data_IF_508213139533
#
_entry.id   IF_508213139533
#
_cell.length_a   1.000
_cell.length_b   1.000
_cell.length_c   1.000
_cell.angle_alpha   90.00
_cell.angle_beta   90.00
_cell.angle_gamma   90.00
#
_symmetry.space_group_name_H-M   'P 1'
#
loop_
_entity.id
_entity.type
_entity.pdbx_description
1 polymer ?
#
# COMPACT_ATOMS: atom_id res chain seq x y z
N UNK A 1 15.84 -9.80 18.30
CA UNK A 1 14.68 -10.02 17.29
C UNK A 1 14.56 -11.85 17.69
N UNK A 2 12.90 -12.40 17.70
CA UNK A 2 12.85 -13.66 18.23
C UNK A 2 12.89 -14.24 16.77
N UNK A 3 12.23 -15.90 16.96
CA UNK A 3 12.78 -16.61 15.57
C UNK A 3 11.70 -16.07 14.61
N UNK A 4 9.90 -15.38 15.16
CA UNK A 4 9.09 -14.93 14.38
C UNK A 4 9.16 -13.45 13.83
N UNK A 5 10.10 -13.07 14.26
CA UNK A 5 10.13 -11.80 13.29
C UNK A 5 11.48 -12.17 12.13
N UNK A 6 12.21 -13.12 12.83
CA UNK A 6 13.57 -13.83 11.66
C UNK A 6 12.90 -14.40 10.58
N UNK A 7 11.97 -14.85 11.07
CA UNK A 7 11.22 -15.42 9.75
C UNK A 7 10.76 -14.82 8.63
N UNK A 8 10.14 -13.62 9.17
CA UNK A 8 9.72 -12.77 8.67
C UNK A 8 10.11 -11.71 7.43
N UNK A 9 11.39 -11.27 8.43
CA UNK A 9 12.74 -10.80 7.77
C UNK A 9 13.10 -11.89 5.89
N UNK A 10 13.61 -12.51 6.84
CA UNK A 10 14.29 -13.95 5.68
C UNK A 10 13.00 -13.81 4.65
N UNK A 11 11.73 -13.64 4.71
CA UNK A 11 10.86 -14.37 3.59
C UNK A 11 10.73 -12.83 3.00
N UNK A 12 10.69 -11.97 3.53
CA UNK A 12 11.04 -10.58 2.64
C UNK A 12 12.28 -10.76 1.92
N UNK A 13 13.58 -11.13 1.85
CA UNK A 13 14.98 -11.19 1.80
C UNK A 13 14.23 -12.29 0.43
N UNK A 14 13.66 -13.45 0.57
CA UNK A 14 13.47 -14.27 -0.29
C UNK A 14 12.62 -13.81 -1.37
N UNK A 15 11.75 -13.00 -1.11
CA UNK A 15 11.04 -12.63 -2.09
C UNK A 15 11.88 -11.52 -2.85
N UNK A 16 12.26 -10.47 -1.89
CA UNK A 16 12.84 -9.90 -3.03
C UNK A 16 13.60 -10.28 -3.99
N UNK A 17 14.64 -11.04 -3.26
CA UNK A 17 15.80 -11.86 -4.60
C UNK A 17 14.92 -12.81 -5.86
N UNK A 18 14.16 -13.57 -5.29
CA UNK A 18 13.78 -14.85 -5.72
C UNK A 18 12.63 -14.52 -6.13
N UNK A 19 11.63 -13.66 -5.68
CA UNK A 19 10.35 -13.94 -6.34
C UNK A 19 9.44 -14.66 -5.03
N UNK A 20 8.26 -14.61 -5.57
CA UNK A 20 7.05 -14.47 -4.36
C UNK A 20 6.90 -16.23 -4.25
N UNK A 21 6.88 -16.56 -5.61
CA UNK A 21 6.96 -18.03 -5.98
C UNK A 21 7.52 -19.50 -5.33
N UNK A 22 9.07 -18.36 -5.22
CA UNK A 22 10.12 -19.47 -4.37
C UNK A 22 10.23 -19.05 -2.83
N UNK A 23 9.31 -18.31 -2.57
CA UNK A 23 8.59 -18.37 -0.67
C UNK A 23 8.47 -19.85 -0.01
N UNK A 24 9.20 -20.50 0.83
CA UNK A 24 9.37 -21.53 1.44
C UNK A 24 9.44 -21.41 2.51
N UNK A 25 9.06 -22.02 3.82
CA UNK A 25 9.22 -22.58 5.16
C UNK A 25 10.31 -22.79 5.27
N UNK A 26 10.95 -24.29 4.24
CA UNK A 26 12.35 -24.50 3.90
C UNK A 26 13.44 -23.30 4.17
N UNK A 27 12.96 -22.91 3.16
CA UNK A 27 14.08 -21.88 2.46
C UNK A 27 14.00 -20.80 3.40
N UNK A 28 13.14 -20.38 4.38
CA UNK A 28 13.66 -19.64 5.50
C UNK A 28 14.42 -19.93 6.44
N UNK A 29 14.07 -21.22 6.86
CA UNK A 29 14.81 -22.06 7.63
C UNK A 29 16.09 -21.99 7.67
N UNK A 30 16.58 -22.64 6.00
CA UNK A 30 17.77 -22.42 5.89
C UNK A 30 18.66 -21.56 5.84
N UNK A 31 18.27 -20.10 5.41
CA UNK A 31 18.96 -18.97 5.30
C UNK A 31 19.00 -18.24 6.75
N UNK A 32 17.98 -18.76 7.73
CA UNK A 32 18.35 -18.28 9.33
C UNK A 32 19.22 -19.34 9.92
N UNK A 33 19.75 -20.34 8.88
CA UNK A 33 20.64 -21.47 9.82
C UNK A 33 20.01 -22.21 11.02
N UNK A 34 18.27 -22.23 11.06
CA UNK A 34 17.84 -23.43 12.20
C UNK A 34 17.30 -24.81 11.53
N UNK A 35 17.17 -25.66 12.06
CA UNK A 35 16.04 -26.53 11.85
C UNK A 35 15.29 -26.58 11.17
N UNK A 36 14.65 -27.62 9.80
CA UNK A 36 13.36 -26.77 9.12
C UNK A 36 12.56 -26.88 9.84
N UNK A 37 11.98 -27.90 11.32
CA UNK A 37 10.61 -27.86 11.93
C UNK A 37 10.77 -26.04 12.68
N UNK A 38 11.44 -25.27 12.64
CA UNK A 38 11.85 -24.24 13.45
C UNK A 38 10.63 -23.13 13.12
N UNK A 39 10.47 -22.87 11.40
CA UNK A 39 9.59 -21.70 11.11
C UNK A 39 8.37 -22.48 11.74
N UNK A 40 7.49 -23.29 11.44
CA UNK A 40 6.57 -24.68 11.51
C UNK A 40 6.34 -24.21 12.63
N UNK A 41 6.53 -23.54 13.93
CA UNK A 41 5.99 -23.54 15.34
C UNK A 41 5.46 -22.33 15.22
N UNK A 42 5.56 -21.37 14.21
CA UNK A 42 5.18 -19.83 14.48
C UNK A 42 4.21 -19.84 12.99
N UNK A 43 5.01 -20.41 11.83
CA UNK A 43 3.84 -20.01 10.64
C UNK A 43 3.31 -21.76 10.24
N UNK A 44 2.19 -22.08 10.62
CA UNK A 44 1.78 -23.49 10.58
C UNK A 44 1.96 -24.06 8.68
N UNK A 45 1.73 -22.86 7.86
CA UNK A 45 2.57 -22.73 6.42
C UNK A 45 2.60 -21.73 5.74
N UNK A 46 2.84 -21.72 4.73
CA UNK A 46 3.53 -20.80 3.74
C UNK A 46 2.79 -19.63 3.74
N UNK A 47 1.29 -20.04 3.77
CA UNK A 47 0.66 -18.32 3.70
C UNK A 47 0.23 -18.14 5.00
N UNK A 48 0.64 -19.04 6.22
CA UNK A 48 0.11 -17.91 7.13
C UNK A 48 1.60 -16.89 7.01
N UNK A 49 2.71 -17.23 7.12
CA UNK A 49 4.14 -16.46 6.73
C UNK A 49 4.23 -15.38 6.13
N UNK A 50 3.32 -15.72 4.46
CA UNK A 50 2.96 -14.43 3.75
C UNK A 50 1.56 -13.68 3.97
N UNK A 51 0.94 -14.21 5.05
CA UNK A 51 -0.04 -13.01 5.59
C UNK A 51 0.53 -12.11 6.39
N UNK A 52 1.54 -12.83 7.42
CA UNK A 52 1.87 -11.71 8.45
C UNK A 52 3.24 -10.44 7.55
N UNK A 53 3.65 -11.15 6.65
CA UNK A 53 4.57 -10.11 5.53
C UNK A 53 4.03 -9.29 5.19
N UNK A 54 3.00 -9.55 4.67
CA UNK A 54 1.54 -8.37 4.25
C UNK A 54 1.12 -7.72 5.25
N UNK A 55 0.74 -8.33 6.35
CA UNK A 55 0.30 -7.15 7.47
C UNK A 55 1.06 -6.37 7.71
N UNK A 56 2.56 -6.47 7.89
CA UNK A 56 3.75 -5.94 7.95
C UNK A 56 4.17 -4.93 6.87
N UNK A 57 3.80 -4.99 5.94
CA UNK A 57 3.73 -4.09 4.90
C UNK A 57 2.15 -2.99 4.87
N UNK A 58 1.18 -3.40 5.45
CA UNK A 58 0.19 -2.61 5.39
C UNK A 58 0.20 -1.81 6.56
N UNK A 59 0.96 -2.72 7.64
CA UNK A 59 1.35 -1.22 8.95
C UNK A 59 1.88 -0.50 8.87
N UNK A 60 3.40 -1.01 8.06
CA UNK A 60 4.32 -0.13 7.53
C UNK A 60 3.89 1.24 6.53
N UNK A 61 2.56 1.06 5.74
CA UNK A 61 1.75 1.89 4.62
C UNK A 61 0.89 2.74 5.68
N UNK A 62 0.16 2.27 6.71
CA UNK A 62 -0.65 3.15 7.34
C UNK A 62 -0.38 3.73 8.16
N UNK A 63 1.31 3.62 8.96
CA UNK A 63 1.93 4.77 9.58
C UNK A 63 2.52 5.52 8.86
N UNK A 64 3.51 5.41 7.93
CA UNK A 64 3.65 6.14 6.69
C UNK A 64 2.28 7.31 6.19
N UNK A 65 1.23 6.76 5.62
CA UNK A 65 0.16 8.01 5.38
C UNK A 65 -0.53 8.39 6.82
N UNK A 66 0.41 8.47 7.97
CA UNK A 66 0.02 9.20 9.11
C UNK A 66 1.02 10.15 9.16
N UNK A 67 2.40 10.11 8.66
CA UNK A 67 3.41 10.60 9.19
C UNK A 67 3.31 11.87 8.30
N UNK A 68 2.09 13.16 8.17
CA UNK A 68 1.72 14.32 7.86
C UNK A 68 1.05 15.03 8.93
N UNK A 69 1.72 16.32 8.62
CA UNK A 69 1.21 17.85 9.66
C UNK A 69 -0.50 17.69 9.22
N UNK A 70 -0.83 17.70 10.75
CA UNK A 70 -2.51 17.63 10.58
C UNK A 70 -2.83 19.65 10.16
N UNK A 71 -4.13 19.78 9.14
CA UNK A 71 -4.37 20.65 8.09
C UNK A 71 -5.78 20.63 8.71
N UNK A 72 -5.76 22.22 8.95
CA UNK A 72 -7.79 22.70 9.08
C UNK A 72 -8.20 22.43 7.91
N UNK A 73 -7.54 22.57 6.40
CA UNK A 73 -8.07 22.32 5.14
C UNK A 73 -7.88 21.46 4.95
N UNK A 74 -9.27 20.34 4.44
CA UNK A 74 -9.72 19.26 4.05
C UNK A 74 -8.59 18.83 3.13
N UNK A 75 -8.72 20.08 1.49
CA UNK A 75 -7.87 19.79 0.17
C UNK A 75 -6.74 19.59 0.53
N UNK A 76 -5.96 20.29 1.37
CA UNK A 76 -4.34 20.45 2.20
C UNK A 76 -4.18 19.07 2.42
N UNK A 77 -4.79 18.16 3.63
CA UNK A 77 -4.86 16.90 4.41
C UNK A 77 -4.84 15.93 2.90
N UNK A 78 -5.78 15.65 1.89
CA UNK A 78 -5.56 15.11 0.95
C UNK A 78 -4.92 14.92 0.03
N UNK A 79 -4.11 16.36 -0.38
CA UNK A 79 -2.91 16.65 -1.46
C UNK A 79 -1.83 16.11 -0.18
N UNK A 80 -1.74 16.14 1.17
CA UNK A 80 -0.90 15.93 1.56
C UNK A 80 -0.28 14.10 1.58
N UNK A 81 -1.76 13.73 1.70
CA UNK A 81 -1.87 12.21 1.72
C UNK A 81 -1.49 11.72 0.41
N UNK A 82 -2.16 12.37 -0.65
CA UNK A 82 -1.87 12.24 -2.19
C UNK A 82 -0.06 11.42 -2.34
N UNK A 83 0.52 12.85 -1.86
CA UNK A 83 1.99 12.97 -1.63
C UNK A 83 2.84 11.69 -0.88
N UNK A 84 1.92 10.82 0.04
CA UNK A 84 2.62 10.02 0.69
C UNK A 84 2.12 8.54 -0.01
N UNK A 85 1.36 8.67 -0.11
CA UNK A 85 0.41 7.64 -1.02
C UNK A 85 2.12 7.34 -2.09
N UNK A 86 2.38 8.29 -2.72
CA UNK A 86 3.10 8.47 -4.49
C UNK A 86 4.37 8.04 -3.62
N UNK A 87 4.92 8.42 -2.28
CA UNK A 87 6.25 8.55 -1.93
C UNK A 87 6.58 7.11 -1.01
N UNK A 88 5.13 6.58 -0.90
CA UNK A 88 5.81 4.58 -0.76
C UNK A 88 5.60 3.87 -1.53
N UNK A 89 4.90 4.27 -2.37
CA UNK A 89 4.73 3.12 -3.58
C UNK A 89 6.03 3.32 -4.34
N UNK A 90 6.95 4.35 -4.47
CA UNK A 90 8.49 5.07 -5.04
C UNK A 90 9.45 4.36 -3.85
N UNK A 91 9.26 4.61 -3.15
CA UNK A 91 10.34 4.40 -2.15
C UNK A 91 10.56 2.67 -1.42
N UNK A 92 9.12 2.00 -1.57
CA UNK A 92 8.91 0.60 -1.05
C UNK A 92 8.03 0.22 -2.00
N UNK A 93 8.96 -0.81 -3.56
CA UNK A 93 8.24 -0.94 -4.70
C UNK A 93 7.59 -2.55 -4.28
N UNK A 94 8.68 -3.02 -2.65
CA UNK A 94 8.08 -4.40 -2.12
C UNK A 94 7.34 -4.54 -1.84
N UNK A 95 7.19 -4.00 -0.87
CA UNK A 95 5.97 -3.77 -0.60
C UNK A 95 4.16 -2.96 -0.97
N UNK A 96 4.38 -2.31 -1.46
CA UNK A 96 3.82 -2.00 -2.38
C UNK A 96 3.26 -3.03 -3.03
N UNK A 97 4.04 -3.40 -4.08
CA UNK A 97 3.58 -5.00 -5.10
C UNK A 97 3.00 -6.17 -4.16
N UNK A 98 3.59 -5.86 -3.26
CA UNK A 98 3.17 -7.52 -2.26
C UNK A 98 1.67 -6.51 -1.60
N UNK A 99 1.63 -5.95 -1.44
CA UNK A 99 0.01 -5.70 -0.77
C UNK A 99 -1.10 -5.30 -1.77
N UNK A 100 -0.77 -4.81 -3.13
CA UNK A 100 -1.78 -4.64 -4.25
C UNK A 100 -1.90 -5.34 -6.03
N UNK A 101 -0.38 -6.41 -5.85
CA UNK A 101 -0.24 -7.22 -6.66
C UNK A 101 -0.33 -8.84 -6.44
N UNK A 102 0.01 -8.82 -5.52
CA UNK A 102 0.13 -10.39 -4.89
C UNK A 102 -1.12 -10.89 -4.64
N UNK A 103 -1.30 -12.08 -5.06
CA UNK A 103 -3.11 -12.97 -4.38
C UNK A 103 -3.36 -12.62 -2.89
N UNK A 104 -4.82 -12.83 -2.21
CA UNK A 104 -4.46 -12.71 -1.02
C UNK A 104 -4.47 -13.95 -0.44
N UNK A 105 -2.96 -14.33 0.57
CA UNK A 105 -3.08 -15.24 1.31
C UNK A 105 -4.60 -16.31 1.45
N UNK A 106 -4.50 -17.76 1.15
CA UNK A 106 -5.91 -18.46 1.67
C UNK A 106 -5.50 -18.84 3.00
N UNK A 107 -5.16 -17.89 4.24
CA UNK A 107 -5.11 -18.70 5.24
C UNK A 107 -5.75 -18.25 6.48
N UNK A 108 -5.94 -19.05 7.45
CA UNK A 108 -7.57 -18.81 7.92
C UNK A 108 -7.28 -18.05 9.32
N UNK A 109 -6.29 -16.71 9.23
CA UNK A 109 -5.65 -15.99 9.90
C UNK A 109 -5.82 -14.13 9.02
N UNK A 110 -7.37 -14.36 7.73
CA UNK A 110 -7.17 -13.54 6.97
C UNK A 110 -7.85 -11.87 7.89
N UNK A 111 -8.08 -11.96 9.36
CA UNK A 111 -8.65 -11.20 9.50
C UNK A 111 -8.04 -9.90 9.80
N UNK A 112 -7.07 -9.76 10.54
CA UNK A 112 -5.87 -9.06 10.88
C UNK A 112 -5.18 -8.32 9.23
N UNK A 113 -5.11 -9.11 8.46
CA UNK A 113 -4.60 -8.87 7.49
C UNK A 113 -5.73 -7.82 6.75
N UNK A 114 -7.05 -7.90 6.79
CA UNK A 114 -8.02 -7.45 6.39
C UNK A 114 -8.54 -6.38 7.07
N UNK A 115 -8.46 -6.14 8.21
CA UNK A 115 -8.13 -5.39 9.50
C UNK A 115 -7.59 -4.02 8.90
N UNK A 116 -6.38 -3.82 8.96
CA UNK A 116 -4.80 -3.69 8.68
C UNK A 116 -5.39 -2.71 6.89
N UNK A 117 -5.56 -3.46 5.42
CA UNK A 117 -5.83 -3.28 4.59
C UNK A 117 -7.33 -1.92 4.42
N UNK A 118 -8.43 -2.20 5.92
CA UNK A 118 -9.41 -1.35 5.67
C UNK A 118 -8.85 -0.17 6.30
N UNK A 119 -8.06 -0.47 7.56
CA UNK A 119 -7.23 0.90 8.11
C UNK A 119 -6.54 2.09 7.23
N UNK A 120 -5.72 1.07 6.54
CA UNK A 120 -5.16 2.38 5.41
C UNK A 120 -6.45 3.05 4.78
N UNK A 121 -7.69 2.05 4.21
CA UNK A 121 -8.26 2.73 3.41
C UNK A 121 -9.29 4.29 3.87
N UNK A 122 -9.37 3.19 5.07
CA UNK A 122 -10.10 4.00 6.28
C UNK A 122 -9.18 5.82 6.42
N UNK A 123 -7.87 5.76 6.35
CA UNK A 123 -7.29 6.72 6.37
C UNK A 123 -8.03 7.85 4.97
N UNK A 124 -8.20 7.35 4.10
CA UNK A 124 -8.47 8.02 2.51
C UNK A 124 -9.95 8.65 3.18
N UNK A 125 -10.93 7.93 3.96
CA UNK A 125 -12.32 7.80 3.85
C UNK A 125 -12.18 8.79 4.65
N UNK A 126 -11.89 9.11 5.99
CA UNK A 126 -11.80 10.24 6.98
C UNK A 126 -11.29 11.78 6.24
N UNK A 127 -10.60 11.41 5.55
CA UNK A 127 -10.21 12.89 5.22
C UNK A 127 -11.26 13.53 3.90
N UNK A 128 -11.72 12.52 2.89
CA UNK A 128 -12.97 12.18 2.09
C UNK A 128 -14.02 12.85 2.53
N UNK A 129 -14.65 12.39 4.06
CA UNK A 129 -15.54 12.83 4.91
C UNK A 129 -15.21 14.55 5.02
N UNK A 130 -14.16 14.31 5.32
CA UNK A 130 -14.13 16.10 5.54
C UNK A 130 -13.98 16.80 4.36
N UNK A 131 -13.12 16.69 3.07
CA UNK A 131 -13.77 17.55 2.03
C UNK A 131 -15.29 17.63 1.72
N UNK A 132 -15.95 16.78 2.08
CA UNK A 132 -17.43 16.82 1.81
C UNK A 132 -18.31 17.06 3.66
N UNK A 133 -17.66 17.46 4.09
CA UNK A 133 -18.38 18.49 5.12
C UNK A 133 -19.14 17.10 6.24
N UNK A 134 -19.07 16.45 6.11
CA UNK A 134 -19.59 15.30 6.64
C UNK A 134 -18.87 14.42 7.76
N UNK A 135 -19.49 14.29 8.60
CA UNK A 135 -18.76 13.81 10.29
C UNK A 135 -18.39 12.13 9.90
N UNK A 136 -18.61 11.45 8.98
CA UNK A 136 -18.54 10.08 8.96
C UNK A 136 -18.68 9.98 7.68
N UNK A 137 -18.00 8.61 7.17
CA UNK A 137 -18.18 8.21 5.52
C UNK A 137 -19.81 7.85 5.24
N UNK A 138 -20.24 8.42 3.57
CA UNK A 138 -21.45 7.86 3.52
C UNK A 138 -21.20 7.72 2.06
N UNK A 139 -21.91 6.57 1.46
CA UNK A 139 -21.43 6.23 0.19
C UNK A 139 -21.21 6.91 -1.07
N UNK A 140 -21.32 8.32 -0.89
CA UNK A 140 -21.18 9.37 -1.86
C UNK A 140 -19.39 9.70 -1.42
N UNK A 141 -19.44 9.34 -0.45
CA UNK A 141 -17.49 9.76 0.02
C UNK A 141 -16.83 8.25 0.07
N UNK A 142 -17.74 7.06 -0.12
CA UNK A 142 -17.13 5.85 -0.52
C UNK A 142 -16.53 5.72 -2.26
N UNK A 143 -17.50 6.49 -2.83
CA UNK A 143 -17.22 6.17 -4.05
C UNK A 143 -16.23 7.32 -4.87
N UNK A 144 -16.08 8.31 -4.16
CA UNK A 144 -15.09 9.47 -4.28
C UNK A 144 -13.81 9.07 -3.76
N UNK A 145 -13.46 8.36 -2.44
CA UNK A 145 -12.37 7.78 -2.21
C UNK A 145 -11.81 6.43 -2.76
N UNK A 146 -13.08 6.24 -3.54
CA UNK A 146 -12.21 4.81 -4.74
C UNK A 146 -11.84 5.73 -6.10
N UNK A 147 -12.60 6.77 -6.15
CA UNK A 147 -12.03 7.28 -7.02
C UNK A 147 -10.57 8.03 -6.75
N UNK A 148 -10.31 8.40 -5.96
CA UNK A 148 -8.85 8.84 -5.61
C UNK A 148 -7.87 8.21 -5.87
N UNK A 149 -8.47 7.10 -4.91
CA UNK A 149 -7.52 5.62 -4.76
C UNK A 149 -7.14 5.23 -6.23
N UNK A 150 -8.15 4.88 -6.58
CA UNK A 150 -7.56 4.41 -8.22
C UNK A 150 -6.66 5.60 -9.11
N UNK A 151 -7.21 6.24 -9.06
CA UNK A 151 -6.33 7.41 -9.47
C UNK A 151 -4.76 7.82 -9.66
N UNK A 152 -5.10 7.45 -8.10
CA UNK A 152 -3.27 7.66 -7.65
C UNK A 152 -2.92 6.59 -7.79
N UNK A 153 -2.95 5.23 -7.75
CA UNK A 153 -2.97 3.61 -7.57
C UNK A 153 -2.34 3.60 -9.16
N UNK A 154 -3.44 4.20 -10.14
CA UNK A 154 -2.87 4.01 -11.90
C UNK A 154 -1.47 4.83 -11.63
N UNK A 155 -1.54 5.83 -11.66
CA UNK A 155 -0.27 6.83 -11.74
C UNK A 155 1.01 6.27 -10.64
N UNK A 156 1.10 5.41 -9.51
CA UNK A 156 1.97 4.38 -8.74
C UNK A 156 2.20 3.85 -9.69
N UNK A 157 1.34 3.30 -10.34
CA UNK A 157 1.90 2.02 -11.26
C UNK A 157 2.65 2.33 -12.43
N UNK A 158 1.70 3.35 -12.72
CA UNK A 158 2.93 3.87 -14.10
C UNK A 158 4.21 4.33 -13.65
N UNK A 159 4.63 4.74 -12.77
CA UNK A 159 5.71 5.89 -12.19
C UNK A 159 6.70 4.84 -11.84
N UNK A 160 6.30 3.62 -10.93
CA UNK A 160 6.71 2.35 -10.50
C UNK A 160 7.69 1.66 -11.45
N UNK A 161 6.35 1.58 -12.48
CA UNK A 161 7.12 0.68 -13.99
C UNK A 161 8.00 1.66 -15.20
N UNK A 162 8.01 2.47 -14.96
CA UNK A 162 8.72 3.84 -15.80
C UNK A 162 8.13 3.60 -17.24
N UNK A 163 6.97 3.11 -17.07
CA UNK A 163 6.00 3.18 -18.36
C UNK A 163 6.04 4.38 -19.31
N UNK A 164 6.40 5.62 -18.45
CA UNK A 164 6.55 6.84 -19.65
C UNK A 164 7.95 6.99 -20.06
N UNK A 165 8.74 6.11 -19.73
CA UNK A 165 10.28 6.25 -20.78
C UNK A 165 10.33 6.12 -21.88
N UNK A 166 8.97 4.94 -22.46
CA UNK A 166 9.12 4.62 -23.47
C UNK A 166 7.60 5.39 -24.42
N UNK A 167 7.29 6.79 -23.90
CA UNK A 167 6.77 7.34 -23.83
C UNK A 167 7.02 8.95 -25.10
N UNK A 168 6.88 8.81 -26.20
CA UNK A 168 7.61 10.34 -26.43
C UNK A 168 6.84 11.62 -26.08
N UNK A 169 7.09 11.85 -24.70
CA UNK A 169 6.40 12.89 -24.07
C UNK A 169 7.60 13.74 -23.33
N UNK A 170 7.06 15.41 -24.06
CA UNK A 170 7.91 15.94 -23.19
C UNK A 170 8.76 15.91 -21.74
N UNK A 171 9.88 16.47 -21.61
CA UNK A 171 10.66 16.35 -20.18
C UNK A 171 9.47 17.64 -19.03
N UNK A 172 8.85 18.27 -19.55
CA UNK A 172 7.73 19.18 -19.11
C UNK A 172 6.31 18.27 -18.93
N UNK A 173 6.07 17.13 -19.59
CA UNK A 173 5.16 16.66 -19.15
C UNK A 173 5.65 15.58 -18.10
N UNK A 174 6.65 15.00 -17.94
CA UNK A 174 7.36 14.07 -16.65
C UNK A 174 7.19 14.41 -15.72
N UNK A 175 7.62 16.36 -15.79
CA UNK A 175 8.05 16.46 -14.12
C UNK A 175 6.70 17.56 -13.54
N UNK A 176 5.24 17.54 -14.63
CA UNK A 176 4.25 18.10 -14.12
C UNK A 176 3.01 17.07 -13.78
N UNK A 177 3.64 15.45 -14.26
CA UNK A 177 2.48 14.80 -14.45
C UNK A 177 2.04 14.41 -12.94
N UNK A 178 2.48 14.71 -11.56
CA UNK A 178 1.46 14.43 -10.47
C UNK A 178 1.24 15.31 -10.16
N UNK A 179 1.88 16.68 -9.88
CA UNK A 179 1.13 17.86 -9.55
C UNK A 179 0.10 18.01 -10.44
N UNK A 180 -0.23 17.69 -11.95
CA UNK A 180 -1.39 17.77 -12.86
C UNK A 180 -2.38 16.70 -12.37
N UNK A 181 -2.36 15.56 -11.96
CA UNK A 181 -3.40 14.93 -11.63
C UNK A 181 -3.63 15.02 -10.36
N UNK A 182 -3.12 15.25 -9.73
CA UNK A 182 -3.86 15.78 -8.23
C UNK A 182 -4.35 17.05 -8.06
N UNK A 183 -3.92 18.06 -8.96
CA UNK A 183 -4.94 19.14 -9.37
C UNK A 183 -6.26 18.85 -9.88
N UNK A 184 -6.13 17.60 -10.75
CA UNK A 184 -7.61 17.27 -11.53
C UNK A 184 -8.38 16.66 -10.29
N UNK A 185 -8.05 15.93 -9.63
CA UNK A 185 -8.17 15.11 -8.28
C UNK A 185 -9.00 16.37 -7.49
N UNK A 186 -8.09 17.30 -7.12
CA UNK A 186 -9.34 18.39 -6.56
C UNK A 186 -9.86 19.18 -6.92
N UNK A 187 -9.64 19.46 -8.24
CA UNK A 187 -10.49 20.07 -9.05
C UNK A 187 -12.28 19.32 -9.36
N UNK A 188 -12.06 18.55 -9.31
CA UNK A 188 -13.13 17.49 -9.76
C UNK A 188 -13.74 17.15 -8.52
N UNK A 189 -13.24 16.71 -7.42
CA UNK A 189 -13.98 17.32 -6.04
C UNK A 189 -14.85 18.18 -5.59
N UNK A 190 -14.09 19.27 -6.22
CA UNK A 190 -14.53 20.68 -5.77
C UNK A 190 -16.15 20.96 -6.42
N UNK A 191 -16.66 20.29 -7.45
CA UNK A 191 -17.73 19.85 -8.36
C UNK A 191 -18.58 18.85 -8.33
N UNK A 192 -19.27 18.69 -7.26
CA UNK A 192 -19.91 16.98 -6.81
C UNK A 192 -20.80 16.97 -7.83
N UNK A 193 -20.78 15.90 -8.89
CA UNK A 193 -21.24 15.33 -9.87
C UNK A 193 -23.40 15.68 -9.52
N UNK A 194 -24.07 16.01 -9.75
CA UNK A 194 -25.19 16.26 -9.69
C UNK A 194 -25.47 14.77 -9.55
#
# INVERSE_FOLDING_TARGET
MNLRDACVEAAREVIAQEGIEHLSLRDVARRLGVSHQAPYRHFPTREHLLAEVMHRCYAQFAEHLQDRPSSSDPHADLHALGELYLDFALSHPLEYRLMFSTPWPQAAEQAELTADANQAFDTLRRVMARVHGVKSPTPAVDLDALFVWSTMHGLAGILSANCTTHLTLSPTVHKKAVAHVMGLIGRGLSHPAC
#
